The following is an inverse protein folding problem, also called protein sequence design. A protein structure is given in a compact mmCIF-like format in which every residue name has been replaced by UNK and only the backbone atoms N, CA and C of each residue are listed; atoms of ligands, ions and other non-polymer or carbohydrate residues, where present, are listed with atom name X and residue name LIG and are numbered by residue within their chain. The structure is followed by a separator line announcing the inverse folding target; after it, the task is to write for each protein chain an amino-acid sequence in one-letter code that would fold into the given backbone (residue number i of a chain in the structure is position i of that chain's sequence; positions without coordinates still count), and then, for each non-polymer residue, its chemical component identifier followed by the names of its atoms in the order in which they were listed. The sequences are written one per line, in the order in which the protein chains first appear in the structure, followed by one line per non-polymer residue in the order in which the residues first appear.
data_IF_442264262754
#
_entry.id   IF_442264262754
#
_cell.length_a   1.000
_cell.length_b   1.000
_cell.length_c   1.000
_cell.angle_alpha   90.00
_cell.angle_beta   90.00
_cell.angle_gamma   90.00
#
_symmetry.space_group_name_H-M   'P 1'
#
loop_
_entity.id
_entity.type
_entity.pdbx_description
1 polymer ?
#
# COMPACT_ATOMS: atom_id res chain seq x y z
N UNK A 1 4.67 28.23 -10.37
CA UNK A 1 3.93 28.12 -9.32
C UNK A 1 2.94 26.95 -9.18
N UNK A 2 1.49 27.39 -9.75
CA UNK A 2 0.72 26.29 -10.07
C UNK A 2 0.64 24.30 -10.24
N UNK A 3 1.63 24.27 -11.27
CA UNK A 3 2.54 23.28 -11.67
C UNK A 3 3.38 22.72 -10.43
N UNK A 4 3.81 23.14 -10.04
CA UNK A 4 4.71 22.27 -8.85
C UNK A 4 3.69 22.48 -7.59
N UNK A 5 2.64 23.24 -7.57
CA UNK A 5 1.64 22.69 -6.64
C UNK A 5 0.65 21.68 -6.82
N UNK A 6 0.25 21.14 -7.76
CA UNK A 6 -0.69 20.44 -8.34
C UNK A 6 0.23 19.20 -8.38
N UNK A 7 1.97 19.22 -8.65
CA UNK A 7 2.61 17.68 -8.57
C UNK A 7 2.19 16.93 -7.13
N UNK A 8 3.11 18.30 -6.57
CA UNK A 8 3.48 18.05 -4.96
C UNK A 8 1.82 17.16 -4.32
N UNK A 9 0.54 18.05 -4.61
CA UNK A 9 -0.39 17.54 -3.64
C UNK A 9 -0.88 16.14 -4.35
N UNK A 10 -0.50 15.99 -5.58
CA UNK A 10 -0.42 14.74 -6.37
C UNK A 10 0.06 13.48 -5.66
N UNK A 11 1.63 14.21 -5.43
CA UNK A 11 2.33 13.09 -4.55
C UNK A 11 1.53 12.70 -3.45
N UNK A 12 1.53 14.09 -2.44
CA UNK A 12 0.82 14.14 -0.93
C UNK A 12 -0.39 12.86 -1.06
N UNK A 13 -1.15 12.93 -1.89
CA UNK A 13 -2.39 12.21 -1.92
C UNK A 13 -2.17 10.64 -2.20
N UNK A 14 -1.08 10.35 -3.02
CA UNK A 14 -0.85 8.70 -3.52
C UNK A 14 -0.19 8.07 -2.11
N UNK A 15 0.43 9.06 -1.56
CA UNK A 15 1.55 8.90 -0.10
C UNK A 15 0.38 8.55 1.06
N UNK A 16 -0.65 9.71 0.92
CA UNK A 16 -1.68 9.36 2.26
C UNK A 16 -2.44 7.82 1.98
N UNK A 17 -2.54 7.77 0.44
CA UNK A 17 -2.89 6.33 0.00
C UNK A 17 -2.15 5.15 0.82
N UNK A 18 -1.10 5.45 0.29
CA UNK A 18 0.15 4.12 1.08
C UNK A 18 0.13 4.48 2.35
N UNK A 19 0.28 5.14 3.12
CA UNK A 19 0.22 5.32 4.71
C UNK A 19 -1.11 4.82 5.45
N UNK A 20 -2.61 5.25 4.67
CA UNK A 20 -3.61 4.48 5.32
C UNK A 20 -3.67 3.05 4.68
N UNK A 21 -3.08 2.68 3.72
CA UNK A 21 -2.68 1.57 3.39
C UNK A 21 -1.96 0.31 4.42
N UNK A 22 -0.75 1.07 4.45
CA UNK A 22 0.39 0.55 6.02
C UNK A 22 -0.33 0.52 7.08
N UNK A 23 -1.12 1.62 8.16
CA UNK A 23 -1.53 1.66 8.82
C UNK A 23 -3.34 0.14 9.13
N UNK A 24 -3.52 0.25 7.87
CA UNK A 24 -4.95 -0.71 7.60
C UNK A 24 -3.67 -2.41 7.75
N UNK A 25 -2.69 -2.43 7.46
CA UNK A 25 -2.30 -3.72 7.13
C UNK A 25 -2.00 -4.16 8.47
N UNK A 26 -0.94 -3.13 9.21
CA UNK A 26 -0.42 -3.43 10.47
C UNK A 26 -1.87 -3.78 11.74
N UNK A 27 -2.64 -2.97 11.41
CA UNK A 27 -3.79 -3.27 12.22
C UNK A 27 -4.25 -4.97 12.29
N UNK A 28 -4.57 -5.01 10.61
CA UNK A 28 -4.91 -6.46 10.15
C UNK A 28 -4.08 -7.79 10.69
N UNK A 29 -2.65 -7.48 10.48
CA UNK A 29 -1.71 -8.34 11.03
C UNK A 29 -1.55 -8.82 12.93
N UNK A 30 -1.94 -7.45 13.39
CA UNK A 30 -2.41 -7.27 15.05
C UNK A 30 -3.63 -8.51 15.13
N UNK A 31 -4.29 -7.75 14.50
CA UNK A 31 -5.51 -8.79 14.53
C UNK A 31 -5.57 -9.78 14.67
N UNK A 32 -4.91 -10.66 13.47
CA UNK A 32 -4.44 -12.08 13.13
C UNK A 32 -4.04 -12.70 14.16
N UNK A 33 -2.40 -12.09 15.15
CA UNK A 33 -1.73 -12.53 15.99
C UNK A 33 -2.20 -12.18 16.93
N UNK A 34 -3.09 -11.65 17.74
CA UNK A 34 -3.88 -11.92 18.64
C UNK A 34 -4.79 -13.13 19.26
N UNK A 35 -5.47 -13.05 17.40
CA UNK A 35 -6.29 -14.35 17.80
C UNK A 35 -6.05 -15.60 17.28
N UNK A 36 -4.79 -15.90 16.46
CA UNK A 36 -3.94 -17.12 16.00
C UNK A 36 -2.78 -16.54 16.46
N UNK A 37 -2.10 -17.52 17.42
CA UNK A 37 -0.58 -17.72 17.96
C UNK A 37 0.17 -17.83 16.68
N UNK A 38 -0.26 -18.41 15.65
CA UNK A 38 0.32 -18.46 14.34
C UNK A 38 -0.54 -17.57 13.09
N UNK A 39 0.64 -17.36 12.05
CA UNK A 39 -0.41 -16.81 11.10
C UNK A 39 -0.15 -18.24 9.90
N UNK A 40 -1.38 -18.35 9.17
CA UNK A 40 -1.63 -19.77 8.35
C UNK A 40 -0.35 -19.25 7.10
N UNK A 41 0.19 -20.23 5.99
CA UNK A 41 1.26 -20.18 4.78
C UNK A 41 0.56 -18.98 4.40
N UNK A 42 -0.96 -19.47 3.96
CA UNK A 42 -1.56 -18.47 3.17
C UNK A 42 -1.79 -16.74 3.21
N UNK A 43 -2.03 -16.56 4.97
CA UNK A 43 -1.86 -15.04 5.14
C UNK A 43 -0.26 -14.27 4.69
N UNK A 44 0.21 -15.43 5.11
CA UNK A 44 2.24 -14.73 4.97
C UNK A 44 2.61 -14.52 3.77
N UNK A 45 1.80 -15.47 2.37
CA UNK A 45 2.11 -15.32 1.12
C UNK A 45 1.36 -14.27 0.99
N UNK A 46 0.32 -13.75 1.43
CA UNK A 46 -0.74 -12.63 1.07
C UNK A 46 -0.04 -11.78 1.47
N UNK A 47 0.36 -11.44 2.92
CA UNK A 47 1.15 -10.22 3.40
C UNK A 47 2.13 -9.72 2.35
N UNK A 48 3.25 -10.82 1.82
CA UNK A 48 4.49 -10.86 0.81
C UNK A 48 3.90 -10.33 -0.02
N UNK A 49 3.13 -10.57 -0.84
CA UNK A 49 2.25 -10.37 -2.25
C UNK A 49 1.72 -8.97 -2.25
N UNK A 50 1.13 -8.63 -0.51
CA UNK A 50 0.79 -7.23 -0.86
C UNK A 50 1.74 -5.83 -0.70
N UNK A 51 3.10 -6.74 0.51
CA UNK A 51 4.28 -5.86 0.23
C UNK A 51 4.98 -5.71 -0.94
N UNK A 52 5.30 -6.55 -1.86
CA UNK A 52 5.93 -7.04 -2.77
C UNK A 52 4.71 -5.36 -3.97
N UNK A 53 3.74 -5.39 -3.91
CA UNK A 53 2.44 -4.79 -4.59
C UNK A 53 2.49 -3.02 -4.20
N UNK A 54 3.25 -2.97 -2.82
CA UNK A 54 3.02 -2.01 -2.37
C UNK A 54 4.59 -1.24 -2.94
N UNK A 55 5.55 -2.05 -2.80
CA UNK A 55 6.57 -1.08 -3.27
C UNK A 55 6.58 -1.42 -4.81
N UNK A 56 5.93 -2.24 -5.82
CA UNK A 56 5.79 -1.69 -6.83
C UNK A 56 4.88 -0.13 -7.53
N UNK A 57 4.47 -0.01 -6.42
CA UNK A 57 3.09 1.45 -6.46
C UNK A 57 4.38 2.43 -7.01
N UNK A 58 3.47 3.03 -8.23
CA UNK A 58 3.62 3.61 -9.13
C UNK A 58 4.47 5.46 -8.42
N UNK A 59 3.82 5.25 -6.99
CA UNK A 59 4.21 6.86 -6.26
C UNK A 59 6.04 6.54 -6.27
N UNK A 60 6.75 5.54 -5.53
CA UNK A 60 8.17 5.24 -5.63
C UNK A 60 8.97 5.42 -7.15
N UNK A 61 8.54 4.68 -8.10
CA UNK A 61 9.00 5.48 -9.14
C UNK A 61 8.89 6.78 -9.68
N UNK A 62 8.01 7.65 -9.39
CA UNK A 62 7.62 8.57 -9.60
C UNK A 62 8.70 9.79 -8.60
N UNK A 63 8.60 9.00 -7.52
CA UNK A 63 9.78 10.02 -6.88
C UNK A 63 11.37 9.70 -7.43
N UNK A 64 11.31 8.38 -7.84
CA UNK A 64 13.13 7.81 -7.88
C UNK A 64 13.40 8.38 -9.04
N UNK A 65 12.38 7.98 -10.21
CA UNK A 65 12.85 8.14 -11.60
C UNK A 65 13.09 9.62 -12.29
N UNK A 66 12.27 10.57 -11.34
CA UNK A 66 11.83 12.18 -11.56
C UNK A 66 11.77 13.06 -11.02
N UNK A 67 11.47 12.61 -9.76
CA UNK A 67 11.68 13.94 -8.37
C UNK A 67 13.38 13.99 -8.37
N UNK A 68 13.55 12.93 -7.83
CA UNK A 68 14.90 13.24 -7.25
C UNK A 68 16.05 13.50 -8.33
N UNK A 69 15.97 12.97 -9.77
CA UNK A 69 16.80 13.50 -10.59
C UNK A 69 16.75 15.27 -11.49
N UNK A 70 15.63 15.56 -10.86
CA UNK A 70 15.14 17.21 -11.07
C UNK A 70 15.46 17.77 -10.14
N UNK A 71 15.79 17.39 -8.53
CA UNK A 71 16.20 17.86 -7.57
C UNK A 71 18.20 17.81 -7.74
N UNK A 72 18.45 16.91 -8.33
CA UNK A 72 20.15 16.82 -8.70
C UNK A 72 20.41 17.68 -9.23
N UNK A 73 19.41 17.53 -11.26
CA UNK A 73 20.03 18.65 -11.72
C UNK A 73 20.14 20.29 -11.21
N UNK A 74 18.72 20.59 -10.54
CA UNK A 74 18.58 21.54 -10.07
C UNK A 74 20.03 22.38 -8.83
N UNK A 75 20.36 20.98 -8.09
CA UNK A 75 21.23 21.31 -6.98
C UNK A 75 22.70 20.62 -7.37
N UNK A 76 23.45 21.03 -8.33
CA UNK A 76 24.75 20.68 -8.53
C UNK A 76 25.92 20.88 -7.23
N UNK A 77 25.37 22.04 -6.40
CA UNK A 77 26.60 22.41 -5.13
C UNK A 77 25.93 21.70 -4.06
N UNK A 78 24.58 21.40 -4.14
CA UNK A 78 23.96 20.84 -2.51
C UNK A 78 24.03 19.39 -2.77
N UNK A 79 24.85 18.33 -3.71
CA UNK A 79 24.67 16.96 -3.82
C UNK A 79 24.94 16.86 -1.78
N UNK A 80 25.76 17.00 -0.98
CA UNK A 80 25.76 16.60 0.12
C UNK A 80 24.68 16.57 0.94
N UNK A 81 23.83 17.72 0.71
CA UNK A 81 22.61 17.25 1.82
C UNK A 81 21.58 16.97 0.75
N UNK A 82 21.22 16.35 -0.24
CA UNK A 82 20.55 15.89 -0.97
C UNK A 82 21.09 14.30 -1.11
N UNK A 83 22.12 14.45 -0.75
CA UNK A 83 22.83 12.94 -0.85
C UNK A 83 22.58 11.77 0.63
N UNK A 84 22.99 12.61 1.56
CA UNK A 84 22.69 12.73 2.96
C UNK A 84 20.89 12.71 3.40
N UNK A 85 19.92 13.00 2.77
CA UNK A 85 18.85 12.95 2.77
C UNK A 85 18.31 11.42 1.93
N UNK A 86 19.13 11.03 0.79
CA UNK A 86 19.00 10.00 0.21
C UNK A 86 19.42 8.87 1.03
N UNK A 87 20.86 8.72 1.52
CA UNK A 87 21.36 7.74 2.27
C UNK A 87 20.35 7.22 3.53
N UNK A 88 19.59 8.56 4.47
CA UNK A 88 18.53 8.51 5.50
C UNK A 88 17.56 7.61 4.70
N UNK A 89 17.02 7.92 3.58
CA UNK A 89 15.70 7.79 2.92
C UNK A 89 15.99 6.06 2.75
N UNK A 90 17.23 5.60 2.01
CA UNK A 90 17.52 4.14 1.38
C UNK A 90 17.95 3.60 2.75
N UNK A 91 18.13 4.41 3.62
CA UNK A 91 18.84 3.46 5.10
C UNK A 91 17.26 3.06 5.66
N UNK A 92 15.96 3.93 5.54
CA UNK A 92 14.73 3.67 5.96
C UNK A 92 14.33 2.42 4.99
N UNK A 93 14.58 2.08 3.56
CA UNK A 93 14.10 1.36 3.25
C UNK A 93 14.85 -0.05 2.90
N UNK A 94 16.08 -0.03 3.80
CA UNK A 94 16.91 -1.15 3.91
C UNK A 94 16.79 -1.80 5.22
N UNK A 95 16.17 -1.36 6.43
CA UNK A 95 15.49 -2.01 7.87
C UNK A 95 13.95 -1.89 7.14
N UNK A 96 13.53 -1.76 6.35
CA UNK A 96 12.00 -2.06 5.79
C UNK A 96 12.40 -3.27 5.05
N UNK A 97 13.18 -3.73 4.37
CA UNK A 97 13.30 -4.79 3.46
C UNK A 97 14.00 -5.95 4.69
N UNK A 98 14.94 -5.48 5.52
CA UNK A 98 15.52 -6.52 6.61
C UNK A 98 14.28 -7.27 7.51
N UNK A 99 13.44 -6.06 7.53
CA UNK A 99 12.10 -6.31 8.68
C UNK A 99 11.28 -7.68 7.64
N UNK A 100 11.25 -7.43 6.62
CA UNK A 100 10.28 -8.88 5.66
C UNK A 100 11.04 -9.69 5.54
N UNK A 101 12.57 -9.47 5.24
CA UNK A 101 13.40 -10.69 5.05
C UNK A 101 12.91 -11.77 6.88
N UNK A 102 13.35 -11.16 7.56
CA UNK A 102 13.24 -11.94 8.91
C UNK A 102 11.57 -12.49 8.81
N UNK A 103 10.75 -11.87 8.45
CA UNK A 103 9.23 -12.30 8.34
C UNK A 103 9.35 -13.71 7.37
N UNK A 104 9.70 -13.46 6.12
CA UNK A 104 9.94 -14.29 5.37
C UNK A 104 10.81 -15.62 6.30
N UNK A 105 11.81 -15.55 6.08
CA UNK A 105 12.77 -16.67 6.79
C UNK A 105 12.05 -17.07 8.20
N UNK A 106 11.33 -16.40 9.00
CA UNK A 106 10.17 -17.18 9.86
C UNK A 106 9.51 -18.14 9.23
N UNK A 107 8.58 -17.70 8.55
CA UNK A 107 7.53 -18.66 8.02
C UNK A 107 8.06 -19.57 7.06
N UNK A 108 9.50 -19.81 6.69
CA UNK A 108 9.82 -21.00 5.81
C UNK A 108 10.35 -22.24 7.09
N UNK A 109 10.94 -21.60 8.22
CA UNK A 109 11.37 -22.58 9.48
C UNK A 109 9.72 -23.12 9.96
N UNK A 110 10.10 -24.10 9.54
CA UNK A 110 9.24 -25.15 10.25
C UNK A 110 9.48 -25.38 11.74
N UNK A 111 8.79 -25.62 13.23
CA UNK A 111 9.60 -25.71 14.13
C UNK A 111 9.15 -24.79 15.62
N UNK A 112 8.37 -25.67 16.19
CA UNK A 112 7.82 -25.84 17.34
C UNK A 112 7.71 -24.33 18.43
N UNK A 113 7.79 -23.43 18.36
CA UNK A 113 7.89 -22.51 19.10
C UNK A 113 6.86 -20.98 18.98
N UNK A 114 5.31 -21.51 18.82
CA UNK A 114 4.40 -20.71 18.31
C UNK A 114 4.19 -19.22 18.62
N UNK A 115 4.38 -18.95 20.23
CA UNK A 115 4.25 -18.11 20.83
C UNK A 115 5.46 -17.01 20.59
N UNK A 116 6.33 -17.13 21.46
CA UNK A 116 7.83 -16.35 20.69
C UNK A 116 8.15 -15.87 19.02
N UNK A 117 7.66 -16.84 18.55
CA UNK A 117 7.45 -16.34 17.08
C UNK A 117 6.47 -15.66 16.39
N UNK A 118 5.28 -15.53 17.25
CA UNK A 118 4.01 -14.41 16.58
C UNK A 118 4.65 -13.32 17.10
N UNK A 119 5.10 -13.08 18.58
CA UNK A 119 5.72 -11.97 19.04
C UNK A 119 6.62 -11.24 18.15
N UNK A 120 7.52 -12.00 17.92
CA UNK A 120 8.51 -11.49 16.93
C UNK A 120 8.43 -11.18 15.27
N UNK A 121 7.08 -11.84 15.18
CA UNK A 121 6.39 -11.85 13.49
C UNK A 121 5.75 -10.18 13.78
N UNK A 122 5.26 -10.23 14.51
CA UNK A 122 4.42 -9.12 14.98
C UNK A 122 5.73 -7.82 14.70
N UNK A 123 6.43 -7.83 15.86
CA UNK A 123 7.64 -6.71 15.71
C UNK A 123 8.57 -6.33 14.87
N UNK A 124 8.78 -7.58 13.81
CA UNK A 124 8.97 -7.40 11.99
C UNK A 124 8.05 -6.41 11.18
N UNK A 125 6.83 -6.78 11.74
CA UNK A 125 5.84 -6.17 10.95
C UNK A 125 5.63 -4.83 11.05
N UNK A 126 5.67 -4.56 13.12
CA UNK A 126 5.63 -3.07 13.23
C UNK A 126 7.05 -2.35 12.45
N UNK A 127 7.71 -2.89 12.50
CA UNK A 127 9.59 -2.66 12.17
C UNK A 127 9.78 -1.70 10.45
N UNK A 128 8.51 -2.90 10.13
CA UNK A 128 8.80 -2.75 8.94
C UNK A 128 7.87 -0.94 8.22
N UNK A 129 6.44 -1.47 9.00
CA UNK A 129 5.61 -0.21 8.75
C UNK A 129 6.24 1.29 9.53
N UNK A 130 6.86 1.06 10.62
CA UNK A 130 7.23 2.15 11.27
C UNK A 130 7.77 2.72 10.31
N UNK A 131 9.12 1.81 9.43
CA UNK A 131 10.31 2.30 8.60
C UNK A 131 9.71 2.79 7.54
N UNK A 132 8.80 2.80 6.61
CA UNK A 132 8.17 2.93 5.84
C UNK A 132 7.52 4.21 5.94
N UNK A 133 6.55 4.52 6.86
CA UNK A 133 5.78 5.51 7.66
C UNK A 133 6.99 6.47 7.50
N UNK A 134 8.23 6.87 8.79
CA UNK A 134 9.42 7.19 8.87
C UNK A 134 9.93 7.64 7.20
N UNK A 135 10.05 6.93 6.60
CA UNK A 135 10.54 7.37 5.42
C UNK A 135 9.70 8.33 4.48
N UNK A 136 8.19 8.28 4.72
CA UNK A 136 7.04 8.82 4.04
C UNK A 136 6.62 10.22 4.56
N UNK A 137 7.22 10.05 5.79
CA UNK A 137 6.89 11.12 6.48
C UNK A 137 8.57 12.18 6.06
N UNK A 138 9.62 11.71 6.21
CA UNK A 138 10.92 12.26 6.06
C UNK A 138 10.77 13.07 4.29
N UNK A 139 10.07 12.45 3.09
CA UNK A 139 10.24 12.52 1.71
C UNK A 139 8.90 14.11 2.08
N UNK A 140 7.85 13.95 2.51
CA UNK A 140 7.15 14.89 2.65
C UNK A 140 7.65 16.28 3.59
N UNK A 141 8.50 16.04 4.27
CA UNK A 141 8.92 17.12 5.06
C UNK A 141 10.28 17.99 4.47
N UNK A 142 11.60 16.86 3.93
CA UNK A 142 12.36 17.62 3.42
C UNK A 142 12.36 17.20 1.72
N UNK A 143 12.13 15.92 1.54
CA UNK A 143 12.31 15.87 -0.01
C UNK A 143 11.41 17.26 -0.72
N UNK A 144 10.30 16.84 -0.43
CA UNK A 144 8.83 18.04 -0.89
C UNK A 144 9.27 19.17 -0.90
N UNK A 145 9.87 19.34 0.54
CA UNK A 145 10.22 21.42 0.63
C UNK A 145 11.37 21.39 0.06
N UNK A 146 12.47 20.88 -0.34
CA UNK A 146 14.20 21.27 -0.93
C UNK A 146 13.54 20.95 -2.56
N UNK A 147 12.50 19.90 -3.26
CA UNK A 147 12.44 20.03 -4.62
C UNK A 147 11.34 21.28 -4.77
N UNK A 148 10.51 21.79 -3.90
CA UNK A 148 10.09 23.20 -4.20
C UNK A 148 10.84 24.19 -4.06
N UNK A 149 11.89 24.46 -3.16
CA UNK A 149 13.03 25.90 -3.06
C UNK A 149 14.23 25.82 -4.78
N UNK A 150 14.39 24.11 -5.06
CA UNK A 150 15.54 24.16 -6.01
C UNK A 150 14.67 23.71 -7.44
N UNK A 151 13.81 23.72 -7.29
CA UNK A 151 13.44 23.08 -9.10
C UNK A 151 12.43 24.53 -9.53
N UNK A 152 12.91 24.93 -10.65
CA UNK A 152 12.59 26.51 -11.54
C UNK A 152 11.59 25.82 -12.16
N UNK A 153 10.33 26.95 -12.23
CA UNK A 153 8.94 26.87 -13.16
C UNK A 153 8.87 26.17 -14.45
N UNK A 154 9.99 26.00 -15.33
CA UNK A 154 9.92 24.71 -16.62
C UNK A 154 9.96 23.66 -16.45
N UNK A 155 10.90 23.28 -15.52
CA UNK A 155 11.26 21.84 -15.05
C UNK A 155 10.06 21.34 -14.27
N UNK A 156 9.23 22.04 -13.67
CA UNK A 156 7.99 21.43 -12.68
C UNK A 156 7.12 20.69 -14.45
N UNK A 157 6.88 21.36 -15.00
CA UNK A 157 5.84 21.16 -16.73
C UNK A 157 6.63 19.88 -17.22
N UNK A 158 7.84 20.01 -16.79
CA UNK A 158 8.17 18.04 -17.55
C UNK A 158 7.97 17.18 -16.69
N UNK A 159 8.86 17.34 -15.11
CA UNK A 159 7.84 16.43 -14.25
C UNK A 159 6.77 16.29 -14.51
N UNK A 160 5.37 17.21 -14.01
CA UNK A 160 3.98 16.38 -14.67
C UNK A 160 3.60 16.26 -16.27
N UNK A 161 4.72 16.21 -17.10
CA UNK A 161 4.06 15.15 -18.36
C UNK A 161 4.74 13.93 -18.14
N UNK A 162 5.95 14.04 -17.44
CA UNK A 162 6.51 12.51 -17.44
C UNK A 162 5.68 11.64 -16.20
N UNK A 163 5.20 12.47 -15.02
CA UNK A 163 3.82 11.47 -14.40
C UNK A 163 2.56 11.01 -14.97
N UNK A 164 2.10 12.09 -16.29
CA UNK A 164 1.18 11.73 -16.66
C UNK A 164 1.28 10.13 -17.68
N UNK A 165 2.36 10.48 -18.14
CA UNK A 165 3.08 9.48 -19.36
C UNK A 165 3.45 8.44 -18.31
N UNK A 166 3.69 8.51 -17.28
CA UNK A 166 3.72 7.06 -16.72
C UNK A 166 2.92 6.46 -15.78
N UNK A 167 1.96 7.13 -15.68
CA UNK A 167 0.61 6.50 -15.36
C UNK A 167 -0.45 6.40 -16.10
N UNK A 168 -0.35 6.76 -17.44
CA UNK A 168 -0.57 6.23 -18.39
C UNK A 168 -0.54 4.78 -18.99
N UNK A 169 1.29 4.76 -18.86
CA UNK A 169 1.60 3.65 -19.22
C UNK A 169 1.48 2.88 -18.23
N UNK A 170 1.09 2.97 -16.52
CA UNK A 170 1.32 2.05 -15.95
C UNK A 170 -0.84 1.24 -15.56
N UNK A 171 -1.58 2.31 -16.25
CA UNK A 171 -2.67 2.12 -16.75
C UNK A 171 -3.01 1.29 -17.81
N UNK A 172 -2.61 1.29 -18.83
CA UNK A 172 -2.26 0.60 -20.50
C UNK A 172 -1.97 -0.98 -19.45
N UNK A 173 -0.88 -1.10 -18.55
CA UNK A 173 -0.03 -2.36 -18.00
C UNK A 173 -1.39 -3.16 -17.12
N UNK A 174 -1.97 -2.63 -16.59
CA UNK A 174 -2.80 -2.82 -15.51
C UNK A 174 -4.41 -3.32 -16.44
N UNK A 175 -4.22 -2.53 -18.27
CA UNK A 175 -5.58 -3.00 -18.72
C UNK A 175 -5.34 -4.18 -19.20
N UNK A 176 -3.80 -4.78 -19.65
CA UNK A 176 -3.48 -5.90 -20.20
C UNK A 176 -3.23 -6.87 -19.13
N UNK A 177 -3.34 -6.52 -17.17
CA UNK A 177 -3.32 -7.77 -16.72
C UNK A 177 -4.40 -6.94 -16.03
N UNK A 178 -4.94 -8.18 -16.06
CA UNK A 178 -6.53 -8.11 -15.46
C UNK A 178 -6.39 -7.68 -13.42
N UNK A 179 -7.48 -6.37 -13.35
CA UNK A 179 -7.23 -5.57 -12.27
C UNK A 179 -6.65 -5.89 -10.68
N UNK A 180 -5.93 -4.85 -10.60
CA UNK A 180 -5.31 -4.50 -9.45
C UNK A 180 -5.82 -4.18 -8.47
N UNK A 181 -6.52 -4.82 -7.26
CA UNK A 181 -7.41 -4.48 -6.73
C UNK A 181 -7.04 -4.09 -5.21
N UNK A 182 -7.15 -2.83 -4.28
CA UNK A 182 -6.50 -2.28 -3.29
C UNK A 182 -6.11 -3.20 -1.65
N UNK A 183 -5.46 -3.11 -1.08
CA UNK A 183 -5.86 -4.24 -0.22
C UNK A 183 -7.31 -4.69 0.63
N UNK A 184 -8.08 -5.67 0.16
CA UNK A 184 -9.00 -6.28 0.81
C UNK A 184 -8.71 -6.81 1.88
N UNK A 185 -9.48 -6.68 3.38
CA UNK A 185 -9.58 -7.28 4.12
C UNK A 185 -9.49 -9.21 3.40
N UNK A 186 -8.78 -10.07 3.85
CA UNK A 186 -9.67 -11.23 3.33
C UNK A 186 -10.93 -11.57 4.30
N UNK A 187 -11.93 -11.78 3.96
CA UNK A 187 -12.99 -12.35 4.73
C UNK A 187 -12.71 -13.58 5.77
N UNK A 188 -12.95 -13.25 6.80
CA UNK A 188 -12.87 -14.39 7.89
C UNK A 188 -13.20 -15.56 7.58
N UNK A 189 -12.51 -16.97 7.38
CA UNK A 189 -12.56 -17.99 6.97
C UNK A 189 -13.85 -18.44 8.10
N UNK A 190 -14.86 -19.15 7.51
CA UNK A 190 -15.97 -19.69 8.28
C UNK A 190 -15.40 -20.65 9.37
N UNK A 191 -15.29 -20.78 10.66
CA UNK A 191 -14.47 -22.01 11.31
C UNK A 191 -15.43 -23.29 11.25
N UNK A 192 -14.76 -23.85 10.64
CA UNK A 192 -14.90 -25.29 10.66
C UNK A 192 -15.37 -26.09 11.51
N UNK A 193 -16.77 -26.10 11.93
CA UNK A 193 -17.70 -26.98 12.97
C UNK A 193 -19.05 -27.39 12.94
N UNK A 194 -18.84 -28.75 11.65
CA UNK A 194 -20.11 -29.15 12.82
C UNK A 194 -21.47 -29.11 11.88
N UNK A 195 -22.00 -30.20 10.86
CA UNK A 195 -23.08 -31.04 10.73
C UNK A 195 -24.25 -29.96 10.16
N UNK A 196 -24.64 -30.59 8.58
CA UNK A 196 -26.10 -31.14 8.14
C UNK A 196 -27.51 -30.52 8.54
N UNK A 197 -27.99 -30.34 7.79
CA UNK A 197 -29.08 -30.65 6.98
C UNK A 197 -29.97 -30.07 6.01
N UNK A 198 -29.72 -30.72 5.00
CA UNK A 198 -30.95 -30.90 3.58
C UNK A 198 -32.20 -30.97 3.97
N UNK A 199 -32.77 -30.10 3.59
CA UNK A 199 -33.99 -30.89 2.06
C UNK A 199 -33.52 -30.38 0.83
N UNK A 200 -33.65 -30.41 -0.09
CA UNK A 200 -34.25 -31.22 -1.02
C UNK A 200 -35.90 -30.27 -1.91
N UNK A 201 -35.60 -30.58 -2.95
CA UNK A 201 -36.82 -30.21 -3.97
C UNK A 201 -37.43 -29.13 -4.43
N UNK A 202 -37.04 -28.51 -5.62
CA UNK A 202 -37.32 -28.22 -6.57
C UNK A 202 -39.30 -27.36 -6.23
N UNK A 203 -39.46 -25.93 -7.39
CA UNK A 203 -40.03 -25.93 -8.26
C UNK A 203 -40.21 -24.22 -7.98
N UNK A 204 -39.78 -23.46 -9.37
CA UNK A 204 -40.47 -22.49 -9.53
C UNK A 204 -41.98 -22.61 -10.44
N UNK A 205 -42.76 -21.67 -10.30
CA UNK A 205 -42.51 -19.86 -10.95
C UNK A 205 -43.10 -18.99 -9.75
N UNK A 206 -43.08 -17.97 -10.78
CA UNK A 206 -44.38 -16.85 -10.76
C UNK A 206 -44.35 -15.49 -9.56
N UNK A 207 -43.53 -14.62 -10.13
CA UNK A 207 -43.61 -12.92 -10.16
C UNK A 207 -44.75 -12.75 -9.91
N UNK A 208 -45.34 -11.63 -8.51
CA UNK A 208 -46.77 -10.98 -8.36
C UNK A 208 -46.20 -9.09 -8.36
N UNK A 209 -47.19 -8.85 -9.82
CA UNK A 209 -47.16 -7.37 -9.80
C UNK A 209 -47.40 -6.48 -8.23
N UNK A 210 -46.74 -5.46 -8.34
CA UNK A 210 -47.63 -4.45 -7.07
C UNK A 210 -48.79 -3.31 -7.72
N UNK A 211 -49.73 -4.01 -6.69
CA UNK A 211 -51.38 -3.37 -7.22
C UNK A 211 -50.66 -1.78 -6.39
N UNK A 212 -51.74 -0.52 -6.58
CA UNK A 212 -51.52 0.80 -6.12
C UNK A 212 -52.28 0.58 -5.31
N UNK A 213 -52.29 1.32 -4.01
CA UNK A 213 -53.58 1.82 -3.66
C UNK A 213 -53.84 3.31 -3.79
N UNK A 214 -55.13 3.52 -3.88
CA UNK A 214 -55.97 4.34 -3.94
C UNK A 214 -56.60 4.86 -2.59
N UNK A 215 -56.35 5.90 -2.08
CA UNK A 215 -57.30 6.83 -0.64
C UNK A 215 -56.72 8.27 -1.32
N UNK A 216 -58.11 8.91 -0.75
CA UNK A 216 -59.09 8.61 -0.65
C UNK A 216 -59.90 10.54 -1.03
N UNK A 217 -60.83 10.76 -1.18
CA UNK A 217 -61.74 11.60 -0.64
C UNK A 217 -61.41 13.62 -0.90
N UNK A 218 -61.95 13.88 -2.15
CA UNK A 218 -63.07 14.92 -1.70
C UNK A 218 -64.24 15.13 -2.89
#
# INVERSE_FOLDING_TARGET
MLTATYILVSLSVEQASIRMSLLAFQKYMHVQLRHQSSLSLAQLQYAGDWLNRLYQGSYWRKVEMYLIPAIRQATPHADGLLDGLLNELNGLNHAALESINAVQRRAGASIDHSELQAGQLCAAIDGFCAALLQRLEKEERELFALARKVIVGEAWFAIAYQFLAHDARAQEARRDKAQVLPFVLPAPLPAAGGSVAAPADGAAPALPVPAQPLRAQA
#
